data_IF_435818390154
#
_entry.id   IF_435818390154
#
_cell.length_a   1.000
_cell.length_b   1.000
_cell.length_c   1.000
_cell.angle_alpha   90.00
_cell.angle_beta   90.00
_cell.angle_gamma   90.00
#
_symmetry.space_group_name_H-M   'P 1'
#
loop_
_entity.id
_entity.type
_entity.pdbx_description
1 polymer ?
#
# COMPACT_ATOMS: atom_id res chain seq x y z
N UNK A 1 -112.11 -3.60 62.51
CA UNK A 1 -112.03 -2.95 61.49
C UNK A 1 -110.85 -1.98 61.95
N UNK A 2 -110.90 -1.06 63.56
CA UNK A 2 -110.33 0.29 63.84
C UNK A 2 -108.57 -0.74 64.27
N UNK A 3 -108.60 -1.61 64.96
CA UNK A 3 -107.08 -2.56 64.75
C UNK A 3 -106.05 -2.72 63.40
N UNK A 4 -107.01 -3.09 62.42
CA UNK A 4 -106.30 -2.69 60.98
C UNK A 4 -105.76 -1.70 60.87
N UNK A 5 -106.15 -0.46 61.11
CA UNK A 5 -105.90 0.77 60.58
C UNK A 5 -105.00 1.39 61.42
N UNK A 6 -104.82 1.15 62.90
CA UNK A 6 -103.74 1.18 63.96
C UNK A 6 -102.43 0.29 63.75
N UNK A 7 -102.40 -0.86 63.32
CA UNK A 7 -101.44 -1.56 62.61
C UNK A 7 -100.76 -0.99 61.44
N UNK A 8 -101.42 -0.81 60.50
CA UNK A 8 -101.37 0.04 59.09
C UNK A 8 -100.66 1.53 59.53
N UNK A 9 -100.97 1.90 60.10
CA UNK A 9 -100.31 3.26 60.63
C UNK A 9 -98.93 3.22 61.13
N UNK A 10 -98.62 2.34 62.25
CA UNK A 10 -97.59 1.33 62.66
C UNK A 10 -96.26 1.31 62.36
N UNK A 11 -97.15 0.22 61.08
CA UNK A 11 -96.10 -0.25 59.57
C UNK A 11 -95.90 1.05 58.73
N UNK A 12 -96.08 1.71 58.77
CA UNK A 12 -96.34 2.73 57.68
C UNK A 12 -95.35 3.89 58.37
N UNK A 13 -95.67 4.12 59.66
CA UNK A 13 -94.12 5.06 60.16
C UNK A 13 -92.91 4.78 60.28
N UNK A 14 -93.19 3.30 60.87
CA UNK A 14 -91.95 2.18 61.33
C UNK A 14 -91.35 2.32 60.00
N UNK A 15 -91.98 1.55 58.41
CA UNK A 15 -91.30 1.67 57.17
C UNK A 15 -90.46 3.58 56.62
N UNK A 16 -91.13 4.14 57.16
CA UNK A 16 -91.03 5.77 56.54
C UNK A 16 -89.58 5.92 57.20
N UNK A 17 -89.82 5.22 58.92
CA UNK A 17 -88.57 5.97 59.50
C UNK A 17 -87.40 4.94 58.88
N UNK A 18 -87.07 3.98 59.17
CA UNK A 18 -85.81 2.59 58.09
C UNK A 18 -85.89 3.45 56.27
N UNK A 19 -86.61 4.08 55.69
CA UNK A 19 -86.15 4.58 54.92
C UNK A 19 -85.27 6.11 54.84
N UNK A 20 -86.07 6.94 56.34
CA UNK A 20 -85.24 8.24 56.33
C UNK A 20 -83.75 7.50 56.72
N UNK A 21 -83.67 6.62 57.38
CA UNK A 21 -82.50 5.92 58.25
C UNK A 21 -81.20 5.17 57.07
N UNK A 22 -81.94 4.90 56.34
CA UNK A 22 -81.23 4.24 55.25
C UNK A 22 -80.75 5.64 54.08
N UNK A 23 -81.71 6.58 53.75
CA UNK A 23 -81.42 7.44 52.88
C UNK A 23 -80.61 8.52 53.73
N UNK A 24 -80.24 8.65 54.75
CA UNK A 24 -79.10 9.36 55.90
C UNK A 24 -77.75 8.48 55.61
N UNK A 25 -77.79 7.09 55.67
CA UNK A 25 -77.05 6.23 55.67
C UNK A 25 -76.17 6.18 54.47
N UNK A 26 -76.99 6.21 53.35
CA UNK A 26 -76.62 6.15 51.83
C UNK A 26 -76.07 7.49 51.64
N UNK A 27 -76.53 9.26 52.25
CA UNK A 27 -75.96 10.48 52.13
C UNK A 27 -74.61 10.36 52.58
N UNK A 28 -74.66 9.80 53.68
CA UNK A 28 -72.97 10.41 54.60
C UNK A 28 -72.14 9.09 53.89
N UNK A 29 -72.42 8.18 52.99
CA UNK A 29 -71.43 7.05 52.41
C UNK A 29 -71.07 7.92 50.98
N UNK A 30 -71.99 8.03 50.33
CA UNK A 30 -71.58 8.85 49.11
C UNK A 30 -70.71 10.18 49.40
N UNK A 31 -70.90 11.02 50.64
CA UNK A 31 -70.27 12.28 50.74
C UNK A 31 -68.76 11.16 50.74
N UNK A 32 -68.71 10.62 51.70
CA UNK A 32 -67.06 9.80 52.37
C UNK A 32 -66.60 9.51 51.16
N UNK A 33 -67.18 8.93 50.05
CA UNK A 33 -66.95 8.17 48.49
C UNK A 33 -65.90 9.35 47.79
N UNK A 34 -66.77 10.43 48.08
CA UNK A 34 -66.66 11.66 47.30
C UNK A 34 -65.41 12.33 47.78
N UNK A 35 -65.16 12.34 49.60
CA UNK A 35 -63.58 12.43 49.87
C UNK A 35 -62.79 11.89 49.56
N UNK A 36 -62.92 10.47 49.75
CA UNK A 36 -61.89 9.34 49.48
C UNK A 36 -61.36 9.52 48.35
N UNK A 37 -62.29 9.84 47.10
CA UNK A 37 -61.78 9.78 45.94
C UNK A 37 -61.12 11.49 45.41
N UNK A 38 -61.80 12.38 45.89
CA UNK A 38 -60.60 13.66 46.13
C UNK A 38 -59.56 13.64 46.55
N UNK A 39 -59.29 12.75 47.73
CA UNK A 39 -58.22 12.35 48.59
C UNK A 39 -57.21 11.65 47.43
N UNK A 40 -57.42 10.40 46.82
CA UNK A 40 -56.92 9.63 46.51
C UNK A 40 -56.78 10.44 44.78
N UNK A 41 -57.38 11.16 43.87
CA UNK A 41 -57.05 12.11 43.30
C UNK A 41 -55.70 13.15 43.23
N UNK A 42 -56.04 13.52 44.54
CA UNK A 42 -54.88 14.60 44.93
C UNK A 42 -53.63 13.72 45.30
N UNK A 43 -53.38 12.72 45.48
CA UNK A 43 -52.19 11.59 46.32
C UNK A 43 -51.92 10.81 44.81
N UNK A 44 -52.30 11.00 44.34
CA UNK A 44 -52.14 10.03 42.49
C UNK A 44 -51.57 11.28 41.90
N UNK A 45 -52.25 12.48 41.84
CA UNK A 45 -51.78 13.98 41.51
C UNK A 45 -50.36 14.59 41.76
N UNK A 46 -49.91 14.33 43.00
CA UNK A 46 -48.43 14.58 44.00
C UNK A 46 -47.88 13.35 43.16
N UNK A 47 -48.18 12.03 43.45
CA UNK A 47 -47.12 11.38 42.88
C UNK A 47 -46.36 11.30 41.24
N UNK A 48 -47.71 11.61 40.77
CA UNK A 48 -47.26 11.45 39.34
C UNK A 48 -46.49 12.96 39.03
N UNK A 49 -45.93 14.02 40.52
CA UNK A 49 -45.34 15.53 39.79
C UNK A 49 -43.89 14.72 40.51
N UNK A 50 -44.22 13.84 41.57
CA UNK A 50 -43.00 13.06 42.23
C UNK A 50 -41.78 12.36 41.25
N UNK A 51 -42.62 11.27 40.55
CA UNK A 51 -42.28 10.15 39.77
C UNK A 51 -41.59 11.30 38.05
N UNK A 52 -42.51 12.37 37.81
CA UNK A 52 -41.36 12.87 36.82
C UNK A 52 -40.24 13.72 37.28
N UNK A 53 -40.65 14.46 38.44
CA UNK A 53 -39.23 14.81 39.03
C UNK A 53 -38.42 13.48 39.40
N UNK A 54 -38.59 11.95 39.50
CA UNK A 54 -37.26 11.26 39.66
C UNK A 54 -36.58 10.78 38.14
N UNK A 55 -37.90 10.91 37.23
CA UNK A 55 -37.85 10.25 35.92
C UNK A 55 -36.43 11.35 35.54
N UNK A 56 -36.57 12.41 35.81
CA UNK A 56 -36.07 13.74 34.83
C UNK A 56 -34.35 13.54 35.59
N UNK A 57 -34.51 13.34 37.10
CA UNK A 57 -33.30 13.21 37.67
C UNK A 57 -32.66 11.99 37.62
N UNK A 58 -33.43 10.70 36.85
CA UNK A 58 -32.88 9.46 36.58
C UNK A 58 -31.92 9.88 35.26
N UNK A 59 -32.82 10.69 34.39
CA UNK A 59 -32.61 10.86 33.20
C UNK A 59 -31.22 11.27 33.13
N UNK A 60 -31.45 12.40 33.66
CA UNK A 60 -30.17 13.84 34.07
C UNK A 60 -28.79 12.77 34.14
N UNK A 61 -28.38 12.18 35.34
CA UNK A 61 -27.65 11.27 36.16
C UNK A 61 -27.12 10.59 34.89
N UNK A 62 -27.72 9.96 34.48
CA UNK A 62 -27.30 8.70 33.32
C UNK A 62 -27.21 8.87 32.27
N UNK A 63 -27.85 10.29 31.58
CA UNK A 63 -26.66 11.16 30.93
C UNK A 63 -25.20 11.63 30.96
N UNK A 64 -25.50 12.53 32.70
CA UNK A 64 -24.16 12.81 33.05
C UNK A 64 -23.32 11.63 33.35
N UNK A 65 -23.53 10.18 33.44
CA UNK A 65 -22.45 9.76 33.90
C UNK A 65 -22.10 9.17 32.56
N UNK A 66 -22.95 8.31 31.65
CA UNK A 66 -22.79 7.38 30.15
C UNK A 66 -22.37 8.55 29.19
N UNK A 67 -22.41 10.29 29.20
CA UNK A 67 -21.55 10.94 27.99
C UNK A 67 -20.53 11.00 28.51
N UNK A 68 -19.83 11.35 29.54
CA UNK A 68 -18.47 11.51 29.71
C UNK A 68 -17.86 10.46 29.92
N UNK A 69 -18.37 9.18 30.05
CA UNK A 69 -17.23 7.48 29.81
C UNK A 69 -17.28 7.40 28.51
N UNK A 70 -18.69 7.94 27.44
CA UNK A 70 -18.57 7.71 26.25
C UNK A 70 -17.06 8.98 25.40
N UNK A 71 -17.42 9.92 26.14
CA UNK A 71 -16.50 10.59 25.40
C UNK A 71 -14.89 10.38 25.73
N UNK A 72 -14.24 9.63 27.23
CA UNK A 72 -13.33 9.64 27.11
C UNK A 72 -12.89 8.09 26.18
N UNK A 73 -13.43 7.11 26.22
CA UNK A 73 -13.57 6.16 25.56
C UNK A 73 -12.84 6.62 24.08
N UNK A 74 -13.56 7.55 23.35
CA UNK A 74 -13.40 8.05 22.29
C UNK A 74 -11.91 9.03 21.95
N UNK A 75 -12.12 10.07 23.34
CA UNK A 75 -10.59 10.54 23.22
C UNK A 75 -9.51 9.81 23.52
N UNK A 76 -9.54 8.53 24.26
CA UNK A 76 -8.53 7.35 24.67
C UNK A 76 -8.28 6.90 22.83
N UNK A 77 -8.90 6.60 22.04
CA UNK A 77 -9.28 5.76 20.73
C UNK A 77 -8.62 6.98 19.81
N UNK A 78 -8.90 8.42 20.20
CA UNK A 78 -8.10 9.47 19.09
C UNK A 78 -6.79 9.48 19.30
N UNK A 79 -6.61 9.50 20.48
CA UNK A 79 -5.23 9.68 21.23
C UNK A 79 -4.48 8.17 20.74
N UNK A 80 -4.79 6.98 21.07
CA UNK A 80 -4.41 5.82 19.88
C UNK A 80 -4.27 5.72 18.62
N UNK A 81 -5.28 6.45 18.06
CA UNK A 81 -4.51 6.69 16.49
C UNK A 81 -3.88 7.46 16.56
N UNK A 82 -3.32 8.39 17.22
CA UNK A 82 -2.53 9.46 16.81
C UNK A 82 -1.22 9.57 17.24
N UNK A 83 -1.12 8.18 18.27
CA UNK A 83 -0.03 7.65 18.36
C UNK A 83 1.39 6.57 17.54
N UNK A 84 -0.19 5.92 16.71
CA UNK A 84 -0.11 4.90 15.42
C UNK A 84 0.37 5.79 14.42
N UNK A 85 -0.33 6.95 14.11
CA UNK A 85 0.18 7.67 13.08
C UNK A 85 1.28 8.07 13.36
N UNK A 86 1.94 8.88 14.43
CA UNK A 86 3.42 9.00 14.33
C UNK A 86 4.22 8.08 14.33
N UNK A 87 4.22 7.03 15.29
CA UNK A 87 4.42 5.92 14.52
C UNK A 87 5.07 5.47 13.10
N UNK A 88 3.76 5.28 12.89
CA UNK A 88 4.21 5.36 11.01
C UNK A 88 4.84 6.54 10.25
N UNK A 89 4.51 7.58 10.82
CA UNK A 89 5.08 8.60 9.63
C UNK A 89 7.04 8.80 10.19
N UNK A 90 7.05 8.08 11.33
CA UNK A 90 8.71 7.93 11.91
C UNK A 90 9.24 7.04 11.30
N UNK A 91 8.54 5.86 11.20
CA UNK A 91 8.83 4.46 10.79
C UNK A 91 8.98 4.93 8.69
N UNK A 92 8.01 5.60 8.48
CA UNK A 92 8.12 5.89 6.85
C UNK A 92 9.13 6.47 6.55
N UNK A 93 9.47 7.36 6.88
CA UNK A 93 10.75 8.39 7.05
C UNK A 93 12.12 7.29 7.32
N UNK A 94 11.88 6.87 7.81
CA UNK A 94 13.40 5.67 7.99
C UNK A 94 13.43 4.55 6.87
N UNK A 95 12.22 4.37 6.58
CA UNK A 95 11.85 3.07 5.79
C UNK A 95 12.78 3.60 4.13
N UNK A 96 11.49 4.70 4.04
CA UNK A 96 11.71 5.62 2.48
C UNK A 96 13.73 5.64 2.34
N UNK A 97 14.34 6.26 3.16
CA UNK A 97 15.19 6.21 3.24
C UNK A 97 16.43 5.69 2.72
N UNK A 98 15.93 4.04 3.53
CA UNK A 98 16.72 3.18 3.51
C UNK A 98 16.97 1.94 2.06
N UNK A 99 15.09 2.40 1.52
CA UNK A 99 15.12 1.66 0.12
C UNK A 99 15.45 2.81 -0.98
N UNK A 100 15.58 4.14 -0.95
CA UNK A 100 16.21 4.69 -1.56
C UNK A 100 17.68 4.67 -1.64
N UNK A 101 18.38 4.21 -0.53
CA UNK A 101 19.64 4.39 -0.41
C UNK A 101 20.30 2.41 -0.96
N UNK A 102 19.17 1.42 -0.76
CA UNK A 102 19.22 0.21 -1.26
C UNK A 102 19.34 0.29 -2.90
N UNK A 103 18.44 1.12 -3.33
CA UNK A 103 17.98 1.06 -4.65
C UNK A 103 19.22 2.37 -5.51
N UNK A 104 19.46 3.23 -5.00
CA UNK A 104 20.65 3.95 -5.48
C UNK A 104 21.62 3.27 -5.88
N UNK A 105 22.14 2.39 -4.83
CA UNK A 105 23.71 1.08 -4.89
C UNK A 105 23.41 0.44 -5.35
N UNK A 106 22.08 -0.21 -5.81
CA UNK A 106 22.12 -1.15 -6.72
C UNK A 106 21.92 -0.69 -8.23
N UNK A 107 21.58 0.14 -8.23
CA UNK A 107 21.46 0.75 -9.53
C UNK A 107 22.70 1.29 -10.30
N UNK A 108 23.83 1.75 -9.14
CA UNK A 108 24.97 2.32 -9.88
C UNK A 108 26.25 1.47 -9.61
N UNK A 109 25.59 0.10 -8.85
CA UNK A 109 27.00 -1.14 -9.39
C UNK A 109 26.31 -1.84 -10.69
N UNK A 110 25.39 -1.38 -10.96
CA UNK A 110 24.90 -2.35 -12.38
C UNK A 110 25.54 -1.67 -13.93
N UNK A 111 25.10 -0.18 -13.46
CA UNK A 111 25.87 0.44 -14.56
C UNK A 111 27.11 0.83 -14.17
N UNK A 112 28.38 0.72 -13.61
CA UNK A 112 29.72 0.39 -13.28
C UNK A 112 30.00 -0.71 -14.00
N UNK A 113 29.16 -2.12 -13.37
CA UNK A 113 29.53 -3.37 -13.94
C UNK A 113 29.74 -3.75 -15.45
N UNK A 114 28.21 -2.66 -16.04
CA UNK A 114 28.05 -3.07 -17.68
C UNK A 114 29.03 -2.27 -18.25
N UNK A 115 29.52 -0.71 -17.97
CA UNK A 115 30.66 -0.08 -18.78
C UNK A 115 31.83 -0.95 -18.41
N UNK A 116 31.86 -1.53 -17.58
CA UNK A 116 33.42 -2.05 -17.33
C UNK A 116 33.37 -3.93 -18.12
N UNK A 117 32.26 -4.39 -18.21
CA UNK A 117 32.29 -5.22 -19.53
C UNK A 117 32.40 -4.96 -20.64
N UNK A 118 31.98 -3.97 -20.56
CA UNK A 118 32.27 -3.43 -22.65
C UNK A 118 33.18 -3.26 -22.76
N UNK A 119 34.12 -2.41 -21.26
CA UNK A 119 35.39 -1.66 -21.67
C UNK A 119 36.09 -2.60 -21.94
N UNK A 120 36.14 -3.86 -20.70
CA UNK A 120 37.21 -5.11 -21.10
C UNK A 120 37.26 -5.77 -22.57
N UNK A 121 35.42 -6.05 -23.18
CA UNK A 121 35.54 -6.70 -23.98
C UNK A 121 36.65 -6.19 -25.22
N UNK A 122 36.11 -4.72 -25.41
CA UNK A 122 36.83 -3.49 -26.67
C UNK A 122 38.34 -3.79 -26.38
N UNK A 123 38.54 -3.95 -25.16
CA UNK A 123 40.11 -4.03 -24.94
C UNK A 123 40.92 -4.97 -25.35
N UNK A 124 40.25 -6.44 -24.88
CA UNK A 124 40.29 -7.34 -25.74
C UNK A 124 40.43 -7.65 -27.22
N UNK A 125 39.40 -7.48 -27.44
CA UNK A 125 39.26 -6.90 -29.22
C UNK A 125 40.43 -6.25 -29.66
N UNK A 126 40.87 -4.74 -28.88
CA UNK A 126 41.55 -4.42 -29.67
C UNK A 126 43.00 -5.33 -29.97
N UNK A 127 43.77 -5.62 -28.68
CA UNK A 127 44.79 -6.34 -28.44
C UNK A 127 44.53 -7.76 -29.61
N UNK A 128 43.80 -8.54 -29.88
CA UNK A 128 43.47 -9.72 -30.26
C UNK A 128 43.68 -9.14 -31.90
N UNK A 129 42.34 -7.82 -32.32
CA UNK A 129 43.43 -7.49 -33.98
C UNK A 129 44.12 -6.81 -34.12
N UNK A 130 45.41 -6.49 -33.09
CA UNK A 130 46.77 -6.13 -33.36
C UNK A 130 47.34 -7.47 -33.60
N UNK A 131 47.10 -8.08 -32.88
CA UNK A 131 47.99 -9.74 -33.33
C UNK A 131 47.42 -10.28 -34.38
N UNK A 132 46.42 -10.30 -34.86
CA UNK A 132 45.67 -11.02 -35.69
C UNK A 132 46.50 -10.17 -37.23
N UNK A 133 46.48 -8.54 -37.63
CA UNK A 133 47.18 -8.24 -38.23
C UNK A 133 48.49 -8.07 -38.21
N UNK A 134 49.15 -8.71 -37.41
CA UNK A 134 50.76 -8.74 -37.08
C UNK A 134 50.67 -10.39 -37.75
N UNK A 135 49.55 -11.46 -37.48
CA UNK A 135 49.65 -12.33 -38.30
C UNK A 135 49.83 -12.93 -39.41
N UNK A 136 48.72 -11.85 -39.92
CA UNK A 136 48.52 -11.85 -41.51
C UNK A 136 49.03 -11.38 -41.72
N UNK A 137 50.35 -10.26 -41.46
CA UNK A 137 51.52 -9.77 -42.01
C UNK A 137 52.28 -10.88 -42.56
N UNK A 138 52.63 -11.39 -41.25
CA UNK A 138 53.70 -12.42 -41.47
C UNK A 138 53.21 -13.67 -42.29
N UNK A 139 52.35 -13.58 -42.61
CA UNK A 139 51.54 -15.01 -43.62
C UNK A 139 51.99 -14.46 -45.15
N UNK A 140 51.15 -13.17 -45.14
CA UNK A 140 51.42 -12.73 -46.47
C UNK A 140 53.07 -12.46 -47.19
N UNK A 141 53.92 -12.17 -45.89
CA UNK A 141 55.42 -11.87 -46.36
C UNK A 141 56.24 -13.10 -46.48
N UNK A 142 55.54 -14.48 -45.58
CA UNK A 142 55.67 -15.58 -46.02
C UNK A 142 55.65 -16.78 -47.59
N UNK A 143 54.28 -16.00 -48.24
CA UNK A 143 53.98 -16.09 -49.07
C UNK A 143 54.66 -15.64 -50.29
N UNK A 144 54.87 -14.63 -50.09
CA UNK A 144 55.97 -13.52 -51.04
C UNK A 144 57.18 -14.17 -50.96
N UNK A 145 58.07 -14.91 -49.54
CA UNK A 145 59.38 -15.03 -49.66
C UNK A 145 59.28 -16.81 -50.30
N UNK A 146 58.07 -17.59 -50.63
CA UNK A 146 58.23 -18.32 -51.46
C UNK A 146 58.67 -18.57 -52.55
N UNK A 147 58.02 -17.26 -53.06
CA UNK A 147 58.56 -17.18 -54.49
C UNK A 147 60.01 -16.79 -55.17
N UNK A 148 60.96 -16.53 -54.18
CA UNK A 148 62.09 -16.36 -54.30
C UNK A 148 63.20 -17.56 -53.51
N UNK A 149 63.51 -18.00 -54.24
CA UNK A 149 64.23 -18.98 -53.75
C UNK A 149 65.60 -18.63 -53.60
N UNK A 150 66.02 -18.31 -52.14
CA UNK A 150 67.67 -17.58 -51.58
C UNK A 150 68.02 -18.70 -51.19
N UNK A 151 69.27 -18.84 -51.93
CA UNK A 151 69.80 -20.48 -51.95
C UNK A 151 71.27 -19.58 -51.46
N UNK A 152 72.25 -20.47 -50.70
CA UNK A 152 73.68 -19.91 -50.54
C UNK A 152 74.57 -20.65 -51.64
N UNK A 153 74.77 -19.25 -52.03
CA UNK A 153 76.43 -19.37 -52.92
C UNK A 153 77.78 -19.09 -52.02
N UNK A 154 78.74 -20.01 -52.00
CA UNK A 154 79.84 -20.10 -51.65
C UNK A 154 79.72 -19.01 -50.38
N UNK A 155 78.79 -19.29 -49.57
CA UNK A 155 78.99 -18.86 -47.83
C UNK A 155 78.31 -17.23 -47.82
N UNK A 156 77.87 -16.82 -49.22
CA UNK A 156 76.94 -15.86 -49.14
C UNK A 156 75.41 -15.75 -49.67
N UNK A 157 74.68 -15.30 -49.06
CA UNK A 157 73.43 -15.70 -49.61
C UNK A 157 73.20 -14.87 -50.80
N UNK A 158 72.27 -15.90 -51.85
CA UNK A 158 71.84 -15.33 -52.96
C UNK A 158 70.76 -15.60 -53.23
N UNK A 159 70.22 -14.95 -54.10
CA UNK A 159 69.01 -15.13 -55.07
C UNK A 159 68.83 -15.46 -56.54
N UNK A 160 68.06 -16.66 -56.76
CA UNK A 160 67.48 -16.81 -58.48
C UNK A 160 66.57 -15.95 -59.00
N UNK A 161 67.45 -15.07 -59.62
CA UNK A 161 66.48 -14.19 -60.68
C UNK A 161 66.16 -14.97 -61.98
N UNK A 162 64.61 -14.85 -62.47
CA UNK A 162 64.33 -15.56 -63.35
C UNK A 162 64.97 -14.58 -64.71
N UNK A 163 65.10 -15.16 -66.05
CA UNK A 163 65.92 -14.76 -67.21
C UNK A 163 64.59 -13.99 -67.14
N UNK A 164 64.58 -12.38 -67.32
CA UNK A 164 63.76 -11.45 -68.30
C UNK A 164 62.72 -10.34 -66.67
N UNK A 165 62.88 -10.29 -65.36
CA UNK A 165 62.53 -10.35 -64.47
C UNK A 165 62.54 -8.52 -64.79
N UNK A 166 61.56 -7.70 -64.19
CA UNK A 166 61.26 -6.37 -64.34
C UNK A 166 62.30 -5.71 -62.62
N UNK A 167 63.44 -4.76 -63.49
CA UNK A 167 64.13 -3.66 -62.23
C UNK A 167 62.77 -2.80 -61.98
N UNK A 168 62.81 -2.57 -61.01
CA UNK A 168 61.91 -1.43 -59.80
C UNK A 168 62.78 -0.08 -60.58
N UNK A 169 62.01 0.35 -61.39
CA UNK A 169 62.61 1.77 -62.26
C UNK A 169 63.36 2.68 -61.11
N UNK A 170 62.94 2.93 -59.90
CA UNK A 170 63.15 3.90 -59.33
C UNK A 170 64.18 3.80 -58.07
N UNK A 171 65.01 2.34 -57.95
CA UNK A 171 66.18 2.44 -57.49
C UNK A 171 66.58 0.86 -58.25
N UNK A 172 68.04 0.84 -58.64
CA UNK A 172 68.34 -0.55 -58.98
C UNK A 172 68.96 -1.49 -58.27
N UNK A 173 68.79 -1.53 -56.88
CA UNK A 173 69.06 -2.42 -56.30
C UNK A 173 67.96 -3.15 -55.58
N UNK A 174 66.23 -3.28 -56.27
CA UNK A 174 65.14 -3.96 -56.03
C UNK A 174 64.77 -4.16 -57.38
N UNK A 175 63.74 -5.51 -57.07
CA UNK A 175 63.08 -6.35 -58.44
C UNK A 175 61.74 -6.35 -57.70
N UNK A 176 61.33 -6.24 -58.70
CA UNK A 176 59.73 -5.93 -58.34
C UNK A 176 59.23 -7.83 -59.03
N UNK A 177 58.74 -8.25 -57.89
CA UNK A 177 58.06 -9.38 -57.56
C UNK A 177 56.24 -9.24 -57.98
N UNK A 178 55.90 -9.66 -58.95
CA UNK A 178 54.61 -9.68 -59.12
C UNK A 178 53.70 -10.96 -59.08
N UNK A 179 52.65 -10.88 -57.43
CA UNK A 179 52.02 -12.14 -57.41
C UNK A 179 51.11 -12.64 -58.16
N UNK A 180 51.04 -12.43 -59.57
CA UNK A 180 50.40 -12.97 -60.54
C UNK A 180 51.43 -14.24 -61.38
N UNK A 181 51.07 -15.42 -61.62
CA UNK A 181 51.54 -16.44 -62.24
C UNK A 181 51.23 -15.94 -63.70
N UNK A 182 51.89 -16.39 -65.09
CA UNK A 182 51.56 -15.80 -66.36
C UNK A 182 50.31 -16.37 -67.07
N UNK A 183 50.55 -15.28 -67.41
CA UNK A 183 49.16 -14.57 -68.31
C UNK A 183 50.05 -15.00 -69.39
N UNK A 184 49.04 -16.20 -69.86
CA UNK A 184 49.86 -16.47 -71.89
C UNK A 184 48.79 -15.44 -72.33
N UNK A 185 49.47 -15.07 -73.90
CA UNK A 185 49.18 -14.17 -74.26
C UNK A 185 47.58 -13.97 -74.98
N UNK A 186 47.19 -12.80 -74.98
CA UNK A 186 45.83 -13.09 -75.39
C UNK A 186 46.17 -12.59 -77.03
N UNK A 187 45.80 -13.48 -77.39
CA UNK A 187 45.42 -13.96 -79.11
C UNK A 187 44.25 -12.71 -79.93
N UNK A 188 44.57 -12.51 -80.78
CA UNK A 188 43.98 -11.44 -81.62
C UNK A 188 42.16 -10.73 -81.37
#
# INVERSE_FOLDING_TARGET
MEDFVANAALLAGHLTQQCEKASAEQQSAATDLRRAAGDVTQQVAAGKHELMHAARAAVREALSQEIPAAVEAVGQSGDRLRAIAEQVERGQAAASRRTRFLGFGALTALTVASIFIIGATAYVASNNLKRAERASVDAQVLEALSQVAITSCDGAPCIKLADGQARWAKNEGYILVDALGPRGPAAP
#
